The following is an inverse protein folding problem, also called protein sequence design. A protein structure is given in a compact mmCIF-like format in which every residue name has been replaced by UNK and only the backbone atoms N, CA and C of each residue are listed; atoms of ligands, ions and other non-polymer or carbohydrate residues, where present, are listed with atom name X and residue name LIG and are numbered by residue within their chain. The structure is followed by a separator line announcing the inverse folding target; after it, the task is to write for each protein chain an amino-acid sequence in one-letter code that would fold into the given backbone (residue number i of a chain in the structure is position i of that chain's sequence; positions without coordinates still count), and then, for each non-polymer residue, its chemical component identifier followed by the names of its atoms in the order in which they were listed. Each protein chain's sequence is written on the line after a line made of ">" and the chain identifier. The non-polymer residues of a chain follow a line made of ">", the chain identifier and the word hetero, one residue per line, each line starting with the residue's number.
data_IF_766379935198
#
_entry.id   IF_766379935198
#
_cell.length_a   1.000
_cell.length_b   1.000
_cell.length_c   1.000
_cell.angle_alpha   90.00
_cell.angle_beta   90.00
_cell.angle_gamma   90.00
#
_symmetry.space_group_name_H-M   'P 1'
#
loop_
_entity.id
_entity.type
_entity.pdbx_description
1 polymer ?
#
# COMPACT_ATOMS: atom_id res chain seq x y z
N UNK A 1 4.55 -9.27 -95.99
CA UNK A 1 3.63 -9.37 -94.58
C UNK A 1 4.61 -10.07 -93.79
N UNK A 2 4.22 -10.17 -92.18
CA UNK A 2 3.92 -9.30 -91.58
C UNK A 2 4.74 -8.83 -90.52
N UNK A 3 4.65 -6.97 -90.08
CA UNK A 3 4.62 -6.13 -89.04
C UNK A 3 4.46 -6.87 -87.90
N UNK A 4 5.00 -7.07 -86.99
CA UNK A 4 5.10 -7.21 -85.47
C UNK A 4 4.72 -5.98 -84.79
N UNK A 5 3.86 -6.09 -84.19
CA UNK A 5 2.50 -4.98 -83.57
C UNK A 5 2.97 -5.65 -81.87
N UNK A 6 4.32 -5.40 -81.39
CA UNK A 6 4.22 -5.32 -80.15
C UNK A 6 3.78 -3.96 -79.16
N UNK A 7 2.99 -4.43 -79.09
CA UNK A 7 2.25 -3.33 -78.56
C UNK A 7 2.49 -2.88 -77.14
N UNK A 8 2.66 -1.26 -77.20
CA UNK A 8 2.76 -0.47 -76.07
C UNK A 8 2.06 -1.20 -74.38
N UNK A 9 0.74 -1.67 -74.38
CA UNK A 9 -0.07 -2.22 -73.40
C UNK A 9 1.13 -2.63 -72.41
N UNK A 10 2.59 -3.48 -72.49
CA UNK A 10 3.23 -3.92 -71.62
C UNK A 10 4.36 -2.87 -70.87
N UNK A 11 4.72 -2.24 -71.70
CA UNK A 11 5.21 -1.02 -70.88
C UNK A 11 4.56 0.27 -69.48
N UNK A 12 3.47 -0.11 -70.38
CA UNK A 12 2.51 0.94 -68.98
C UNK A 12 2.10 0.07 -67.54
N UNK A 13 1.76 -0.94 -68.02
CA UNK A 13 1.65 -2.20 -66.92
C UNK A 13 2.78 -2.38 -65.87
N UNK A 14 4.03 -2.74 -66.52
CA UNK A 14 5.12 -2.53 -65.25
C UNK A 14 5.58 -1.46 -64.65
N UNK A 15 5.18 -0.09 -65.23
CA UNK A 15 5.70 1.06 -64.80
C UNK A 15 5.13 1.52 -63.70
N UNK A 16 3.54 1.39 -63.98
CA UNK A 16 2.66 1.40 -62.57
C UNK A 16 2.40 0.70 -61.49
N UNK A 17 3.19 -0.44 -61.62
CA UNK A 17 3.13 -1.30 -60.66
C UNK A 17 4.39 -1.26 -59.65
N UNK A 18 5.59 -0.58 -60.55
CA UNK A 18 6.50 -0.25 -59.60
C UNK A 18 6.01 1.10 -59.32
N UNK A 19 5.12 1.87 -59.33
CA UNK A 19 4.83 3.23 -58.09
C UNK A 19 4.01 2.97 -57.58
N UNK A 20 3.01 1.90 -57.27
CA UNK A 20 1.79 1.50 -56.96
C UNK A 20 2.63 0.85 -55.17
N UNK A 21 3.64 -0.01 -55.51
CA UNK A 21 4.69 -1.19 -55.15
C UNK A 21 5.73 0.12 -54.00
N UNK A 22 6.22 1.09 -54.76
CA UNK A 22 6.90 2.35 -54.01
C UNK A 22 5.97 3.45 -52.94
N UNK A 23 4.67 3.40 -53.37
CA UNK A 23 3.89 4.21 -52.92
C UNK A 23 3.71 3.47 -51.63
N UNK A 24 3.06 2.50 -51.58
CA UNK A 24 3.03 0.76 -50.56
C UNK A 24 3.81 0.97 -49.51
N UNK A 25 5.70 0.76 -49.79
CA UNK A 25 6.51 0.89 -49.24
C UNK A 25 7.23 2.08 -48.41
N UNK A 26 6.34 3.18 -49.14
CA UNK A 26 5.96 4.33 -48.64
C UNK A 26 5.38 4.77 -47.44
N UNK A 27 3.98 4.24 -47.71
CA UNK A 27 3.48 4.29 -46.33
C UNK A 27 3.28 2.97 -45.54
N UNK A 28 4.24 2.29 -45.51
CA UNK A 28 4.05 1.44 -44.44
C UNK A 28 5.40 1.94 -43.90
N UNK A 29 6.54 2.48 -44.56
CA UNK A 29 7.51 3.15 -44.19
C UNK A 29 7.36 4.38 -43.15
N UNK A 30 6.06 5.16 -43.00
CA UNK A 30 5.93 6.39 -42.77
C UNK A 30 4.44 6.03 -41.77
N UNK A 31 3.91 5.13 -41.80
CA UNK A 31 2.63 4.64 -40.92
C UNK A 31 3.98 4.59 -39.65
N UNK A 32 4.33 5.56 -38.79
CA UNK A 32 4.81 5.55 -37.22
C UNK A 32 3.60 4.67 -36.30
N UNK A 33 3.78 3.60 -36.20
CA UNK A 33 3.23 3.15 -34.81
C UNK A 33 3.25 4.48 -33.88
N UNK A 34 2.33 4.98 -33.70
CA UNK A 34 2.22 6.09 -32.63
C UNK A 34 2.56 4.89 -32.01
N UNK A 35 3.51 5.05 -30.70
CA UNK A 35 3.39 3.89 -29.41
C UNK A 35 2.65 4.86 -28.53
N UNK A 36 1.90 3.74 -27.85
CA UNK A 36 0.72 3.92 -26.75
C UNK A 36 1.26 4.93 -25.64
N UNK A 37 2.40 4.63 -25.68
CA UNK A 37 3.77 5.63 -24.80
C UNK A 37 3.41 7.02 -24.57
N UNK A 38 2.31 7.58 -25.55
CA UNK A 38 2.58 8.99 -25.33
C UNK A 38 0.97 9.15 -24.46
N UNK A 39 0.31 8.48 -23.85
CA UNK A 39 -0.85 8.72 -22.99
C UNK A 39 -0.44 8.63 -21.94
N UNK A 40 0.61 8.45 -21.12
CA UNK A 40 0.50 8.65 -19.34
C UNK A 40 1.98 10.12 -19.66
N UNK A 41 1.15 11.22 -19.23
CA UNK A 41 1.41 12.69 -18.94
C UNK A 41 1.83 12.49 -17.52
N UNK A 42 2.84 12.30 -16.70
CA UNK A 42 3.10 12.25 -15.23
C UNK A 42 2.95 13.53 -14.75
N UNK A 43 2.91 14.54 -15.23
CA UNK A 43 2.17 15.74 -14.89
C UNK A 43 0.80 16.24 -14.86
N UNK A 44 0.14 15.41 -15.41
CA UNK A 44 -1.34 15.66 -15.84
C UNK A 44 -2.10 15.53 -14.26
N UNK A 45 -1.68 14.08 -13.72
CA UNK A 45 -2.38 13.97 -12.78
C UNK A 45 -1.66 14.44 -11.71
N UNK A 46 -2.79 15.66 -11.45
CA UNK A 46 -2.66 16.29 -10.21
C UNK A 46 -3.34 15.91 -8.87
N UNK A 47 -3.84 14.50 -8.87
CA UNK A 47 -4.08 13.51 -7.66
C UNK A 47 -3.71 13.86 -6.29
N UNK A 48 -3.87 13.94 -5.06
CA UNK A 48 -3.60 14.54 -3.91
C UNK A 48 -3.96 13.34 -3.09
N UNK A 49 -2.83 12.87 -1.56
CA UNK A 49 -3.58 12.20 -0.91
C UNK A 49 -4.45 12.85 -0.05
N UNK A 50 -5.59 12.76 0.26
CA UNK A 50 -6.31 13.44 0.84
C UNK A 50 -6.96 12.95 2.53
N UNK A 51 -6.59 11.72 2.79
CA UNK A 51 -7.15 11.09 3.68
C UNK A 51 -6.39 9.75 3.51
N UNK A 52 -6.29 9.13 5.07
CA UNK A 52 -5.30 7.70 5.15
C UNK A 52 -6.34 7.52 6.61
N UNK A 53 -6.15 5.72 5.60
CA UNK A 53 -7.22 4.57 6.70
C UNK A 53 -6.14 3.90 6.51
N UNK A 54 -5.80 3.64 7.87
CA UNK A 54 -4.82 2.33 8.07
C UNK A 54 -5.37 1.09 9.36
N UNK A 55 -5.58 -0.24 8.53
CA UNK A 55 -5.90 -1.22 8.89
C UNK A 55 -5.20 -2.41 9.42
N UNK A 56 -5.04 -2.81 10.28
CA UNK A 56 -3.93 -4.07 10.61
C UNK A 56 -4.00 -4.79 11.62
N UNK A 57 -3.69 -5.84 11.63
CA UNK A 57 -3.97 -7.07 12.77
C UNK A 57 -3.03 -6.41 13.85
N UNK A 58 -3.23 -6.83 15.24
CA UNK A 58 -2.30 -6.97 16.70
C UNK A 58 -1.13 -7.67 15.65
N UNK A 59 0.22 -7.47 16.68
CA UNK A 59 1.59 -7.77 15.94
C UNK A 59 1.70 -9.55 16.35
N UNK A 60 2.70 -10.13 16.19
CA UNK A 60 2.88 -11.43 16.75
C UNK A 60 3.14 -11.47 18.57
N UNK A 61 2.23 -12.78 18.86
CA UNK A 61 1.70 -13.01 20.20
C UNK A 61 2.00 -14.58 20.23
N UNK A 62 1.90 -14.52 21.81
CA UNK A 62 1.77 -16.13 22.21
C UNK A 62 0.20 -16.55 21.85
N UNK A 63 0.23 -17.79 21.93
CA UNK A 63 -1.17 -18.61 21.75
C UNK A 63 -2.17 -18.04 22.37
N UNK A 64 -3.19 -17.78 22.05
CA UNK A 64 -4.58 -17.20 23.07
C UNK A 64 -5.37 -18.11 24.16
N UNK A 65 -5.42 -18.93 22.96
CA UNK A 65 -6.21 -20.43 23.46
C UNK A 65 -5.40 -21.59 22.47
N UNK A 66 -5.87 -23.16 22.98
CA UNK A 66 -5.01 -23.97 22.56
C UNK A 66 -6.23 -25.34 22.44
N UNK A 67 -5.67 -26.55 21.90
CA UNK A 67 -7.02 -27.63 21.82
C UNK A 67 -7.10 -28.58 22.84
N UNK A 68 -7.42 -29.73 23.40
CA UNK A 68 -7.67 -30.56 24.58
C UNK A 68 -6.54 -30.95 24.89
N UNK A 69 -5.48 -31.55 24.06
CA UNK A 69 -4.50 -32.32 24.07
C UNK A 69 -3.25 -31.68 23.93
N UNK A 70 -2.95 -30.58 23.91
CA UNK A 70 -1.85 -29.49 23.61
C UNK A 70 -1.11 -30.01 25.14
N UNK A 71 0.50 -30.40 24.54
CA UNK A 71 1.41 -31.18 25.19
C UNK A 71 1.97 -29.87 25.65
N UNK A 72 2.01 -28.43 25.45
CA UNK A 72 2.34 -27.10 26.32
C UNK A 72 1.39 -27.04 26.44
N UNK A 73 0.21 -27.44 27.12
CA UNK A 73 -1.09 -26.78 28.04
C UNK A 73 -0.34 -25.76 29.25
N UNK A 74 0.12 -26.47 29.43
CA UNK A 74 1.11 -25.91 30.78
C UNK A 74 2.50 -24.89 30.79
N UNK A 75 2.48 -24.45 29.15
CA UNK A 75 3.51 -23.31 29.26
C UNK A 75 3.15 -22.20 29.54
N UNK A 76 3.64 -21.81 30.43
CA UNK A 76 3.34 -20.26 31.12
C UNK A 76 3.40 -19.20 30.00
N UNK A 77 4.35 -19.43 29.09
CA UNK A 77 4.88 -18.25 27.92
C UNK A 77 5.50 -17.20 28.57
N UNK A 78 5.50 -17.30 30.20
CA UNK A 78 6.38 -16.04 30.92
C UNK A 78 7.90 -15.37 30.50
N UNK A 79 7.79 -14.52 29.87
CA UNK A 79 7.29 -13.04 31.08
C UNK A 79 5.80 -12.61 30.49
N UNK A 80 5.31 -13.24 28.97
CA UNK A 80 4.18 -12.35 28.31
C UNK A 80 2.98 -12.85 29.05
N UNK A 81 2.89 -14.12 29.34
CA UNK A 81 1.88 -14.76 29.58
C UNK A 81 0.82 -15.32 28.43
N UNK A 82 0.08 -16.00 28.34
CA UNK A 82 -1.19 -16.05 26.86
C UNK A 82 -1.86 -15.23 26.35
N UNK A 83 -2.15 -15.15 24.77
CA UNK A 83 -2.47 -13.96 24.19
C UNK A 83 -1.70 -12.56 24.11
N UNK A 84 -0.32 -12.39 24.62
CA UNK A 84 0.36 -11.40 25.11
C UNK A 84 1.17 -11.03 23.80
N UNK A 85 1.46 -9.81 23.26
CA UNK A 85 2.42 -9.57 22.43
C UNK A 85 4.07 -9.94 22.87
N UNK A 86 4.56 -10.56 22.04
CA UNK A 86 6.50 -10.69 22.75
C UNK A 86 7.12 -9.39 22.04
N UNK A 87 8.36 -9.33 22.64
CA UNK A 87 9.41 -8.59 22.46
C UNK A 87 9.58 -8.10 21.22
N UNK A 88 9.87 -9.58 20.29
CA UNK A 88 9.99 -10.06 18.61
C UNK A 88 8.28 -9.03 17.93
N UNK A 89 7.45 -9.23 18.42
CA UNK A 89 6.02 -8.54 18.08
C UNK A 89 6.41 -7.15 17.97
N UNK A 90 6.36 -6.65 19.37
CA UNK A 90 6.63 -5.10 19.71
C UNK A 90 7.85 -4.33 18.76
N UNK A 91 9.06 -5.33 18.21
CA UNK A 91 9.89 -4.55 17.57
C UNK A 91 9.67 -4.75 15.88
N UNK A 92 8.38 -5.75 15.30
CA UNK A 92 7.92 -5.90 13.77
C UNK A 92 6.51 -4.41 13.91
N UNK A 93 6.26 -3.93 15.09
CA UNK A 93 4.83 -3.14 15.40
C UNK A 93 5.71 -1.51 15.00
N UNK A 94 6.87 -1.45 16.27
CA UNK A 94 7.88 -0.46 16.01
C UNK A 94 8.13 -0.06 14.30
N UNK A 95 8.80 -1.14 13.54
CA UNK A 95 9.05 -1.00 12.44
C UNK A 95 7.93 -0.71 11.31
N UNK A 96 6.94 -1.05 11.72
CA UNK A 96 5.38 -0.75 10.38
C UNK A 96 5.02 0.99 10.83
N UNK A 97 5.26 1.18 12.30
CA UNK A 97 5.12 2.77 12.19
C UNK A 97 6.23 3.35 11.87
N UNK A 98 7.19 3.24 11.95
CA UNK A 98 8.58 3.75 11.63
C UNK A 98 8.16 4.01 9.81
N UNK A 99 7.57 2.68 9.25
CA UNK A 99 7.40 2.37 7.54
C UNK A 99 6.07 3.81 7.49
N UNK A 100 5.23 3.62 8.02
CA UNK A 100 4.36 4.41 7.98
C UNK A 100 5.02 6.08 8.03
N UNK A 101 5.72 6.35 8.85
CA UNK A 101 5.89 7.63 9.19
C UNK A 101 6.94 8.30 7.91
N UNK A 102 7.89 6.87 7.18
CA UNK A 102 8.31 7.10 5.95
C UNK A 102 7.72 7.53 5.05
N UNK A 103 6.62 6.80 4.98
CA UNK A 103 5.62 6.68 3.67
C UNK A 103 5.03 7.92 3.44
N UNK A 104 4.35 8.34 5.01
CA UNK A 104 3.15 9.18 4.93
C UNK A 104 3.54 10.72 5.78
N UNK A 105 4.82 10.38 5.92
CA UNK A 105 5.46 12.28 6.63
C UNK A 105 4.87 13.00 5.97
N UNK A 106 5.17 13.46 4.83
CA UNK A 106 4.75 14.67 4.17
C UNK A 106 3.53 14.95 3.86
N UNK A 107 2.42 14.12 4.46
CA UNK A 107 1.35 14.04 3.98
C UNK A 107 1.04 14.53 5.73
N UNK A 108 1.34 14.07 6.58
CA UNK A 108 1.15 14.20 8.10
C UNK A 108 1.72 15.53 8.35
N UNK A 109 1.26 16.27 9.23
CA UNK A 109 1.98 17.17 10.04
C UNK A 109 3.53 16.99 10.57
N UNK A 110 4.01 17.82 10.63
CA UNK A 110 5.00 17.08 11.55
C UNK A 110 4.91 16.81 13.10
N UNK A 111 3.58 17.61 13.69
CA UNK A 111 3.37 16.97 15.10
C UNK A 111 2.16 16.38 14.97
N UNK A 112 2.18 15.53 16.07
CA UNK A 112 0.63 15.07 16.17
C UNK A 112 -0.44 16.40 16.63
N UNK A 113 -1.82 16.02 16.00
CA UNK A 113 -3.16 16.72 16.47
C UNK A 113 -4.00 16.08 16.52
N UNK A 114 -4.91 16.03 17.97
CA UNK A 114 -6.24 15.32 18.22
C UNK A 114 -7.57 15.50 17.19
N UNK A 115 -7.07 16.78 16.19
CA UNK A 115 -7.95 16.99 15.60
C UNK A 115 -8.05 16.20 14.04
N UNK A 116 -6.82 16.12 14.00
CA UNK A 116 -6.41 15.42 12.85
C UNK A 116 -5.89 13.74 12.52
N UNK A 117 -5.65 12.92 13.88
CA UNK A 117 -5.54 11.81 13.97
C UNK A 117 -6.48 11.12 15.03
N UNK A 118 -7.10 10.28 14.59
CA UNK A 118 -8.04 8.88 15.20
C UNK A 118 -7.15 7.27 15.54
N UNK A 119 -7.24 7.32 16.36
CA UNK A 119 -7.04 6.04 17.08
C UNK A 119 -7.41 4.92 17.62
N UNK A 120 -7.94 3.92 16.81
CA UNK A 120 -8.43 2.86 17.54
C UNK A 120 -8.53 1.37 17.54
N UNK A 121 -8.71 0.76 18.69
CA UNK A 121 -8.62 -0.75 19.05
C UNK A 121 -9.69 -1.25 18.67
N UNK A 122 -9.48 -2.85 19.16
CA UNK A 122 -10.36 -3.60 19.78
C UNK A 122 -10.13 -3.34 21.19
N UNK A 123 -11.28 -3.99 22.48
CA UNK A 123 -11.08 -3.80 24.00
C UNK A 123 -10.30 -5.11 24.36
N UNK A 124 -8.86 -5.72 23.66
CA UNK A 124 -8.23 -6.70 24.12
C UNK A 124 -6.76 -6.13 24.18
N UNK A 125 -5.93 -6.57 25.37
CA UNK A 125 -4.63 -6.01 25.52
C UNK A 125 -3.58 -6.09 24.87
N UNK A 126 -3.83 -6.86 23.86
CA UNK A 126 -3.04 -7.12 22.84
C UNK A 126 -2.99 -6.23 21.52
N UNK A 127 -4.54 -5.71 20.94
CA UNK A 127 -4.61 -4.80 19.98
C UNK A 127 -4.13 -2.98 20.49
N UNK A 128 -4.42 -2.97 21.85
CA UNK A 128 -3.89 -1.68 22.62
C UNK A 128 -2.22 -1.49 22.55
N UNK A 129 -1.37 -2.67 23.16
CA UNK A 129 -0.45 -3.06 22.87
C UNK A 129 0.14 -2.45 21.52
N UNK A 130 -0.43 -3.22 20.25
CA UNK A 130 -0.21 -2.83 19.00
C UNK A 130 0.03 -1.30 18.55
N UNK A 131 -1.12 -0.78 19.38
CA UNK A 131 -1.49 0.97 18.52
C UNK A 131 -0.72 1.41 19.07
N UNK A 132 -0.21 1.09 20.24
CA UNK A 132 0.76 2.48 20.96
C UNK A 132 1.84 2.00 20.56
N UNK A 133 2.32 0.80 20.23
CA UNK A 133 3.53 0.61 19.69
C UNK A 133 3.70 1.31 18.44
N UNK A 134 2.86 0.85 17.67
CA UNK A 134 3.12 2.03 15.75
C UNK A 134 2.87 3.08 16.37
N UNK A 135 1.73 4.08 17.14
CA UNK A 135 1.69 5.12 17.28
C UNK A 135 3.27 5.59 17.72
N UNK A 136 3.80 5.33 18.43
CA UNK A 136 5.15 5.20 19.40
C UNK A 136 6.43 5.95 18.38
N UNK A 137 5.98 4.87 16.83
CA UNK A 137 7.22 5.29 16.05
C UNK A 137 7.02 5.72 14.79
N UNK A 138 5.38 6.11 14.95
CA UNK A 138 4.46 6.97 14.17
C UNK A 138 4.51 8.23 14.09
N UNK A 139 4.46 8.61 15.27
CA UNK A 139 4.66 10.33 15.69
C UNK A 139 5.54 10.11 16.56
N UNK A 140 6.58 10.01 16.45
CA UNK A 140 8.05 10.61 17.28
C UNK A 140 8.08 12.15 17.44
N UNK A 141 8.00 12.60 18.57
CA UNK A 141 8.23 13.67 18.99
C UNK A 141 9.71 14.60 19.50
N UNK A 142 10.55 13.97 18.95
CA UNK A 142 12.00 14.59 18.95
C UNK A 142 12.43 15.21 18.13
N UNK A 143 12.64 16.07 18.25
CA UNK A 143 13.01 17.87 17.58
C UNK A 143 11.74 18.63 17.16
N UNK A 144 10.59 18.29 17.89
CA UNK A 144 9.33 18.95 17.63
C UNK A 144 8.90 19.81 18.58
N UNK A 145 8.00 20.84 19.06
CA UNK A 145 7.70 21.28 19.92
C UNK A 145 6.93 20.79 20.30
N UNK A 146 6.51 19.10 20.20
CA UNK A 146 5.89 18.02 21.16
C UNK A 146 6.51 17.11 22.00
N UNK A 147 8.06 18.02 21.81
CA UNK A 147 9.20 16.86 22.61
C UNK A 147 8.81 17.23 24.17
N UNK A 148 8.32 16.58 24.99
CA UNK A 148 8.24 16.94 26.48
C UNK A 148 9.78 16.49 27.29
N UNK A 149 10.03 15.08 26.69
CA UNK A 149 11.22 14.94 27.29
C UNK A 149 12.48 14.70 26.62
N UNK A 150 14.03 14.70 26.49
CA UNK A 150 14.64 14.88 25.75
C UNK A 150 15.27 13.74 25.64
N UNK A 151 15.24 12.25 26.98
CA UNK A 151 15.72 11.48 26.96
C UNK A 151 14.69 10.32 26.73
N UNK A 152 13.76 10.76 26.05
CA UNK A 152 12.64 9.74 25.87
C UNK A 152 11.94 10.13 24.23
N UNK A 153 12.29 9.59 23.22
CA UNK A 153 11.56 9.64 22.41
C UNK A 153 9.87 9.32 22.01
N UNK A 154 8.87 9.41 22.99
CA UNK A 154 7.82 9.18 22.82
C UNK A 154 7.15 10.05 23.51
N UNK A 155 5.50 10.24 22.67
CA UNK A 155 4.78 10.83 23.44
C UNK A 155 2.94 10.53 23.61
N UNK A 156 2.24 10.54 24.69
CA UNK A 156 0.91 10.15 24.64
C UNK A 156 0.28 10.24 23.53
N UNK A 157 -0.68 9.19 23.07
CA UNK A 157 -0.99 9.24 22.24
C UNK A 157 -2.58 8.90 22.64
N UNK A 158 -4.00 9.16 22.55
CA UNK A 158 -5.20 8.10 22.98
C UNK A 158 -5.33 7.29 21.81
N UNK A 159 -5.70 6.01 22.81
CA UNK A 159 -6.13 5.00 21.79
C UNK A 159 -7.61 4.90 22.48
N UNK A 160 -8.81 4.91 21.90
CA UNK A 160 -9.70 4.42 21.76
C UNK A 160 -10.51 2.81 21.36
N UNK A 161 -11.39 2.51 22.69
CA UNK A 161 -12.08 1.04 22.04
C UNK A 161 -13.26 1.29 22.85
N UNK A 162 -13.93 -0.01 22.19
CA UNK A 162 -15.61 -0.38 22.37
C UNK A 162 -15.01 -1.16 23.72
N UNK A 163 -16.24 -1.55 24.22
CA UNK A 163 -16.44 -3.01 24.75
C UNK A 163 -16.95 -3.88 23.74
N UNK A 164 -16.42 -5.04 24.11
CA UNK A 164 -16.73 -6.57 22.89
C UNK A 164 -17.76 -6.59 22.45
N UNK A 165 -18.69 -6.01 23.29
CA UNK A 165 -20.16 -6.42 22.75
C UNK A 165 -20.50 -4.91 22.48
N UNK A 166 -20.24 -4.53 22.11
CA UNK A 166 -20.48 -3.03 21.52
C UNK A 166 -19.34 -2.72 20.28
N UNK A 167 -18.24 -3.46 20.23
CA UNK A 167 -17.25 -3.06 19.31
C UNK A 167 -17.10 -2.82 17.37
N UNK A 168 -17.59 -1.75 17.17
CA UNK A 168 -18.00 -1.56 15.71
C UNK A 168 -16.86 -2.03 14.53
N UNK A 169 -15.83 -1.93 15.49
CA UNK A 169 -14.43 -1.73 14.79
C UNK A 169 -13.92 -3.39 14.27
N UNK A 170 -14.05 -4.58 15.09
CA UNK A 170 -14.23 -5.70 14.82
C UNK A 170 -15.34 -5.65 13.71
N UNK A 171 -14.18 -6.23 12.36
CA UNK A 171 -14.62 -6.93 11.26
C UNK A 171 -15.13 -8.71 11.72
N UNK A 172 -15.91 -8.82 12.81
CA UNK A 172 -16.80 -9.63 12.89
C UNK A 172 -18.30 -9.95 12.06
N UNK A 173 -18.93 -9.53 11.13
CA UNK A 173 -19.93 -9.69 10.63
C UNK A 173 -20.62 -10.87 11.15
N UNK A 174 -22.22 -10.56 11.98
CA UNK A 174 -23.00 -11.39 12.81
C UNK A 174 -23.03 -13.13 12.09
N UNK A 175 -22.19 -13.78 12.94
CA UNK A 175 -22.09 -15.49 13.10
C UNK A 175 -22.05 -15.32 14.37
N UNK A 176 -23.50 -15.42 15.14
CA UNK A 176 -23.81 -16.53 16.39
C UNK A 176 -23.77 -18.03 15.17
N UNK A 177 -23.16 -18.80 15.33
CA UNK A 177 -23.08 -19.83 15.21
C UNK A 177 -23.19 -20.68 16.49
#
# INVERSE_FOLDING_TARGET
>A
MPRSHFTRRHCLAMTGGLIASAVIIWCVAHSTVESTAKLYDPGADKSTLELLHVVFRHGPRTPADTYPRDPYVNETYYPFGWGQITNNGKRELFNIGTWLRKRYGKFLAPNYSPDSVHAQATGVPRTHMTMQTVLAAFFPPKGTDMEWNSRFNWQPIPVFSQELNEDTVRILNNYDD
#
